data_IF_137648204775
#
_entry.id   IF_137648204775
#
_cell.length_a   1.000
_cell.length_b   1.000
_cell.length_c   1.000
_cell.angle_alpha   90.00
_cell.angle_beta   90.00
_cell.angle_gamma   90.00
#
_symmetry.space_group_name_H-M   'P 1'
#
loop_
_entity.id
_entity.type
_entity.pdbx_description
1 polymer ?
#
# COMPACT_ATOMS: atom_id res chain seq x y z
N UNK A 1 14.55 18.13 -56.57
CA UNK A 1 14.47 19.50 -56.76
C UNK A 1 16.03 19.55 -56.57
N UNK A 2 16.70 20.26 -57.41
CA UNK A 2 17.77 20.49 -57.15
C UNK A 2 18.05 21.41 -56.11
N UNK A 3 19.36 21.67 -55.52
CA UNK A 3 19.95 22.59 -54.71
C UNK A 3 20.62 24.14 -55.58
N UNK A 4 20.88 23.81 -56.77
CA UNK A 4 21.35 25.22 -57.39
C UNK A 4 20.57 26.27 -57.28
N UNK A 5 19.15 26.21 -57.38
CA UNK A 5 18.52 27.85 -57.07
C UNK A 5 18.61 28.24 -55.91
N UNK A 6 19.08 27.27 -54.51
CA UNK A 6 19.39 28.25 -53.06
C UNK A 6 20.63 28.69 -53.43
N UNK A 7 21.84 27.70 -54.11
CA UNK A 7 23.05 28.32 -54.03
C UNK A 7 23.22 29.08 -54.90
N UNK A 8 22.56 29.66 -56.08
CA UNK A 8 22.30 30.38 -56.76
C UNK A 8 21.76 32.49 -55.77
N UNK A 9 20.23 31.98 -55.20
CA UNK A 9 19.84 32.91 -54.13
C UNK A 9 21.03 33.03 -53.19
N UNK A 10 22.41 32.12 -52.17
CA UNK A 10 23.04 32.46 -51.25
C UNK A 10 24.30 33.25 -52.60
N UNK A 11 24.19 32.83 -53.02
CA UNK A 11 25.66 33.92 -54.42
C UNK A 11 25.16 35.25 -54.73
N UNK A 12 23.84 35.55 -54.68
CA UNK A 12 23.53 36.84 -55.22
C UNK A 12 23.42 37.67 -53.98
N UNK A 13 22.47 36.94 -52.55
CA UNK A 13 23.11 37.82 -51.44
C UNK A 13 24.32 38.43 -51.06
N UNK A 14 25.21 37.38 -51.38
CA UNK A 14 26.88 37.56 -51.24
C UNK A 14 26.94 39.06 -52.08
N UNK A 15 26.55 39.45 -53.15
CA UNK A 15 27.33 40.25 -53.81
C UNK A 15 26.37 41.26 -54.36
N UNK A 16 25.22 41.47 -53.76
CA UNK A 16 23.83 42.35 -53.13
C UNK A 16 24.05 43.05 -51.78
N UNK A 17 24.98 44.12 -51.34
CA UNK A 17 25.11 44.20 -49.83
C UNK A 17 23.41 45.06 -49.18
N UNK A 18 22.76 45.59 -49.95
CA UNK A 18 21.33 45.98 -49.50
C UNK A 18 20.59 44.84 -49.24
N UNK A 19 20.49 43.96 -50.69
CA UNK A 19 19.52 42.77 -50.59
C UNK A 19 19.88 42.08 -49.39
N UNK A 20 21.29 41.71 -49.09
CA UNK A 20 21.89 40.86 -48.02
C UNK A 20 21.35 41.70 -46.52
N UNK A 21 21.55 42.95 -46.50
CA UNK A 21 20.84 43.86 -45.08
C UNK A 21 19.32 43.54 -44.76
N UNK A 22 18.67 44.15 -46.19
CA UNK A 22 17.55 43.56 -45.80
C UNK A 22 17.05 42.56 -45.52
N UNK A 23 17.31 40.94 -46.01
CA UNK A 23 17.20 40.05 -44.92
C UNK A 23 17.97 39.80 -43.43
N UNK A 24 19.12 40.25 -43.40
CA UNK A 24 19.57 40.37 -42.20
C UNK A 24 18.68 41.02 -41.18
N UNK A 25 18.06 42.34 -40.89
CA UNK A 25 17.37 43.01 -40.44
C UNK A 25 15.59 42.85 -40.62
N UNK A 26 15.37 41.79 -41.38
CA UNK A 26 13.74 41.70 -41.67
C UNK A 26 13.39 40.95 -40.24
N UNK A 27 12.43 40.85 -39.67
CA UNK A 27 11.66 39.83 -38.32
C UNK A 27 11.64 38.71 -39.06
N UNK A 28 12.01 37.90 -37.97
CA UNK A 28 12.13 36.41 -37.93
C UNK A 28 10.64 35.90 -37.64
N UNK A 29 9.79 36.60 -37.49
CA UNK A 29 8.40 36.33 -36.94
C UNK A 29 7.84 36.79 -37.97
N UNK A 30 6.55 36.28 -38.57
CA UNK A 30 5.32 36.67 -39.68
C UNK A 30 4.84 38.02 -39.02
N UNK A 31 4.13 38.65 -39.27
CA UNK A 31 3.73 39.77 -38.91
C UNK A 31 1.80 39.74 -39.36
N UNK A 32 1.29 40.24 -38.53
CA UNK A 32 -0.59 39.85 -38.73
C UNK A 32 -0.97 41.14 -38.25
N UNK A 33 -1.65 41.79 -38.73
CA UNK A 33 -1.89 43.63 -38.74
C UNK A 33 -0.99 44.60 -38.09
N UNK A 34 0.20 44.17 -38.46
CA UNK A 34 1.56 45.05 -38.11
C UNK A 34 2.18 44.51 -36.78
N UNK A 35 1.39 43.00 -36.15
CA UNK A 35 1.90 42.66 -34.98
C UNK A 35 2.65 41.36 -35.40
N UNK A 36 4.06 41.18 -34.78
CA UNK A 36 4.64 39.86 -34.81
C UNK A 36 3.64 39.27 -33.86
N UNK A 37 4.03 37.29 -34.40
CA UNK A 37 3.01 36.75 -33.48
C UNK A 37 3.98 35.15 -33.59
N UNK A 38 3.88 34.12 -32.99
CA UNK A 38 3.95 32.68 -33.69
C UNK A 38 3.47 31.90 -34.04
N UNK A 39 3.64 30.96 -34.68
CA UNK A 39 3.38 30.01 -35.07
C UNK A 39 2.11 29.64 -33.99
N UNK A 40 0.61 29.25 -34.93
CA UNK A 40 0.07 28.89 -34.11
C UNK A 40 -0.61 29.50 -32.09
N UNK A 41 0.09 30.94 -32.40
CA UNK A 41 -0.19 31.32 -31.11
C UNK A 41 0.30 31.01 -29.95
N UNK A 42 1.39 30.48 -30.15
CA UNK A 42 2.43 29.71 -29.26
C UNK A 42 2.86 30.75 -28.02
N UNK A 43 2.63 30.15 -27.12
CA UNK A 43 2.79 30.83 -26.07
C UNK A 43 2.61 30.18 -24.39
N UNK A 44 3.03 30.90 -23.32
CA UNK A 44 3.43 30.27 -22.09
C UNK A 44 1.76 29.44 -21.86
N UNK A 45 0.97 30.05 -22.02
CA UNK A 45 -0.47 30.53 -21.45
C UNK A 45 -1.37 29.15 -22.13
N UNK A 46 -0.68 29.02 -23.30
CA UNK A 46 -1.72 28.05 -24.40
C UNK A 46 -0.83 26.85 -23.68
N UNK A 47 0.78 26.50 -23.51
CA UNK A 47 1.03 25.26 -23.22
C UNK A 47 0.56 25.22 -21.65
N UNK A 48 0.39 26.24 -20.72
CA UNK A 48 0.03 25.45 -19.45
C UNK A 48 -1.80 25.52 -19.27
N UNK A 49 -2.39 25.55 -20.10
CA UNK A 49 -3.95 25.47 -20.58
C UNK A 49 -3.91 24.04 -21.25
N UNK A 50 -3.08 23.71 -21.91
CA UNK A 50 -3.00 22.06 -22.42
C UNK A 50 -2.78 20.96 -21.30
N UNK A 51 -2.03 21.40 -20.53
CA UNK A 51 -1.37 20.60 -19.15
C UNK A 51 -2.82 20.56 -18.51
N UNK A 52 -3.46 21.79 -18.14
CA UNK A 52 -4.45 22.03 -17.20
C UNK A 52 -5.16 20.83 -17.91
N UNK A 53 -5.53 20.72 -18.91
CA UNK A 53 -6.72 19.92 -19.83
C UNK A 53 -6.48 18.35 -19.74
N UNK A 54 -4.91 17.96 -19.71
CA UNK A 54 -4.53 16.66 -19.57
C UNK A 54 -5.02 16.43 -18.15
N UNK A 55 -4.52 17.26 -17.11
CA UNK A 55 -4.71 16.90 -15.32
C UNK A 55 -6.16 17.03 -15.04
N UNK A 56 -6.82 17.45 -15.74
CA UNK A 56 -8.98 17.26 -15.04
C UNK A 56 -9.24 16.39 -16.31
N UNK A 57 -8.25 16.07 -16.94
CA UNK A 57 -9.53 14.02 -18.17
C UNK A 57 -8.85 13.25 -17.59
N UNK A 58 -10.00 12.29 -17.32
CA UNK A 58 -9.87 11.61 -16.43
C UNK A 58 -10.31 10.13 -17.52
N UNK A 59 -10.33 10.65 -19.07
CA UNK A 59 -9.88 9.48 -19.67
C UNK A 59 -9.13 8.72 -20.31
N UNK A 60 -8.77 7.51 -20.12
CA UNK A 60 -7.87 6.65 -20.64
C UNK A 60 -7.80 6.58 -22.27
N UNK A 61 -6.89 7.55 -22.87
CA UNK A 61 -6.80 7.56 -24.38
C UNK A 61 -6.07 5.85 -24.49
N UNK A 62 -5.10 5.59 -24.08
CA UNK A 62 -4.14 4.41 -24.79
C UNK A 62 -4.69 3.29 -24.69
N UNK A 63 -4.42 2.34 -25.46
CA UNK A 63 -5.00 0.58 -25.33
C UNK A 63 -4.39 0.42 -24.30
N UNK A 64 -5.45 -0.02 -22.77
CA UNK A 64 -5.26 -0.82 -21.58
C UNK A 64 -5.66 -2.09 -22.01
N UNK A 65 -4.23 -2.57 -21.89
CA UNK A 65 -3.94 -4.26 -21.84
C UNK A 65 -4.44 -4.70 -21.07
N UNK A 66 -4.93 -4.27 -19.69
CA UNK A 66 -5.73 -5.08 -18.71
C UNK A 66 -7.20 -5.32 -18.68
N UNK A 67 -7.44 -5.25 -20.01
CA UNK A 67 -8.96 -5.45 -20.46
C UNK A 67 -8.65 -6.70 -21.22
N UNK A 68 -7.46 -7.42 -21.46
CA UNK A 68 -6.97 -8.54 -22.18
C UNK A 68 -6.72 -10.04 -21.47
N UNK A 69 -5.90 -9.63 -20.42
CA UNK A 69 -5.66 -10.71 -19.07
C UNK A 69 -6.73 -10.47 -18.29
N UNK A 70 -7.55 -11.54 -18.99
CA UNK A 70 -8.91 -11.70 -17.97
C UNK A 70 -8.94 -13.63 -18.72
N UNK A 71 -7.32 -14.31 -18.20
CA UNK A 71 -7.34 -15.63 -18.05
C UNK A 71 -7.59 -15.78 -16.83
N UNK A 72 -8.83 -15.53 -15.84
CA UNK A 72 -9.00 -15.12 -14.47
C UNK A 72 -8.52 -16.91 -13.93
N UNK A 73 -8.32 -17.83 -14.87
CA UNK A 73 -7.75 -19.68 -14.33
C UNK A 73 -6.43 -19.61 -13.48
N UNK A 74 -5.68 -18.83 -13.52
CA UNK A 74 -4.37 -19.04 -12.64
C UNK A 74 -5.17 -18.15 -11.36
N UNK A 75 -5.43 -16.99 -11.18
CA UNK A 75 -5.70 -16.30 -9.96
C UNK A 75 -7.29 -17.24 -9.37
N UNK A 76 -7.93 -18.05 -10.04
CA UNK A 76 -8.69 -18.74 -9.34
C UNK A 76 -8.67 -19.78 -8.81
N UNK A 77 -7.52 -21.08 -9.77
CA UNK A 77 -6.82 -22.21 -8.88
C UNK A 77 -6.08 -21.28 -7.88
N UNK A 78 -5.17 -20.69 -7.68
CA UNK A 78 -4.62 -20.08 -6.90
C UNK A 78 -5.49 -20.18 -5.69
N UNK A 79 -6.89 -19.34 -5.76
CA UNK A 79 -7.45 -18.99 -4.59
C UNK A 79 -7.79 -20.53 -3.90
N UNK A 80 -8.59 -21.42 -5.42
CA UNK A 80 -8.70 -23.34 -4.75
C UNK A 80 -7.82 -23.68 -3.26
N UNK A 81 -6.50 -23.56 -3.94
CA UNK A 81 -5.23 -23.98 -3.47
C UNK A 81 -5.12 -23.47 -1.70
N UNK A 82 -5.62 -22.13 -1.82
CA UNK A 82 -5.23 -21.26 -0.17
C UNK A 82 -6.67 -21.63 0.56
N UNK A 83 -7.71 -22.08 -0.25
CA UNK A 83 -8.66 -22.29 0.40
C UNK A 83 -8.97 -23.60 1.09
N UNK A 84 -7.97 -25.23 0.39
CA UNK A 84 -7.85 -25.91 0.74
C UNK A 84 -7.00 -25.99 2.32
N UNK A 85 -5.67 -24.91 2.24
CA UNK A 85 -4.72 -25.00 2.95
C UNK A 85 -5.57 -24.75 4.47
N UNK A 86 -6.15 -23.34 4.13
CA UNK A 86 -7.25 -23.33 5.31
C UNK A 86 -8.02 -23.67 6.13
N UNK A 87 -8.49 -24.76 5.03
CA UNK A 87 -9.32 -25.46 6.01
C UNK A 87 -8.35 -26.68 6.83
N UNK A 88 -7.45 -26.94 5.90
CA UNK A 88 -6.55 -28.00 6.85
C UNK A 88 -6.33 -26.98 8.22
N UNK A 89 -5.52 -26.13 7.62
CA UNK A 89 -5.33 -25.17 9.14
C UNK A 89 -6.40 -25.16 10.83
N UNK A 90 -7.91 -25.18 9.72
CA UNK A 90 -8.90 -24.81 10.92
C UNK A 90 -9.47 -26.30 11.30
N UNK A 91 -9.18 -27.28 10.55
CA UNK A 91 -9.24 -28.80 11.03
C UNK A 91 -8.42 -29.01 12.49
N UNK A 92 -6.78 -28.75 11.87
CA UNK A 92 -5.72 -29.29 13.05
C UNK A 92 -6.27 -28.40 14.14
N UNK A 93 -6.27 -27.20 14.13
CA UNK A 93 -6.87 -25.96 15.08
C UNK A 93 -8.02 -26.75 15.98
N UNK A 94 -8.91 -27.20 15.09
CA UNK A 94 -10.45 -27.85 15.87
C UNK A 94 -10.07 -29.18 17.17
N UNK A 95 -9.66 -29.78 16.21
CA UNK A 95 -8.10 -31.18 16.94
C UNK A 95 -7.39 -30.68 18.21
N UNK A 96 -6.63 -29.99 18.28
CA UNK A 96 -6.08 -29.32 19.44
C UNK A 96 -7.06 -28.33 20.53
N UNK A 97 -8.38 -27.85 19.85
CA UNK A 97 -9.13 -27.44 20.98
C UNK A 97 -9.64 -28.59 21.67
N UNK A 98 -10.04 -29.79 21.11
CA UNK A 98 -10.67 -30.85 21.67
C UNK A 98 -10.06 -31.63 22.44
N UNK A 99 -8.32 -31.40 22.26
CA UNK A 99 -7.61 -32.36 22.92
C UNK A 99 -7.21 -31.36 24.47
N UNK A 100 -7.28 -30.23 24.47
CA UNK A 100 -7.05 -28.80 25.38
C UNK A 100 -8.63 -28.82 26.54
N UNK A 101 -9.63 -28.96 25.54
CA UNK A 101 -11.01 -29.62 26.13
C UNK A 101 -10.70 -30.06 27.00
N UNK A 102 -10.39 -31.78 26.95
CA UNK A 102 -10.37 -32.91 27.21
C UNK A 102 -9.09 -32.81 28.36
N UNK A 103 -8.18 -32.29 28.54
CA UNK A 103 -6.96 -32.16 29.28
C UNK A 103 -7.98 -30.93 30.50
N UNK A 104 -8.35 -29.77 29.86
CA UNK A 104 -9.00 -29.25 30.98
C UNK A 104 -10.06 -29.93 32.20
N UNK A 105 -11.04 -30.71 31.48
CA UNK A 105 -12.06 -31.62 31.83
C UNK A 105 -11.05 -33.33 33.13
N UNK A 106 -10.05 -33.52 32.63
CA UNK A 106 -9.15 -34.23 33.30
C UNK A 106 -8.73 -33.89 34.61
N UNK A 107 -8.21 -32.69 34.38
CA UNK A 107 -7.28 -31.51 35.72
C UNK A 107 -8.28 -31.24 36.70
N UNK A 108 -8.99 -30.48 35.96
CA UNK A 108 -10.36 -30.14 36.97
C UNK A 108 -10.79 -30.57 38.41
N UNK A 109 -10.86 -32.18 38.57
CA UNK A 109 -11.41 -32.61 39.47
C UNK A 109 -10.40 -32.71 40.32
N UNK A 110 -8.87 -33.13 39.75
CA UNK A 110 -7.30 -32.95 40.26
C UNK A 110 -7.40 -31.86 41.16
N UNK A 111 -7.50 -30.75 40.41
CA UNK A 111 -7.04 -29.59 40.87
C UNK A 111 -8.15 -29.05 42.12
N UNK A 112 -9.81 -29.42 42.18
CA UNK A 112 -10.68 -29.37 43.32
C UNK A 112 -9.74 -30.60 44.35
N UNK A 113 -9.49 -31.95 44.01
CA UNK A 113 -9.39 -32.96 45.00
C UNK A 113 -8.20 -32.16 45.92
N UNK A 114 -7.19 -31.69 45.07
CA UNK A 114 -5.63 -31.58 46.09
C UNK A 114 -6.22 -29.95 46.91
N UNK A 115 -7.11 -29.23 46.48
CA UNK A 115 -7.61 -27.87 47.16
C UNK A 115 -8.32 -28.03 48.46
N UNK A 116 -9.12 -28.93 48.30
CA UNK A 116 -9.80 -29.63 49.74
C UNK A 116 -9.19 -30.17 50.45
N UNK A 117 -8.07 -31.63 50.30
CA UNK A 117 -7.20 -32.19 50.61
C UNK A 117 -6.21 -31.31 51.14
N UNK A 118 -6.11 -30.28 51.10
CA UNK A 118 -4.88 -29.15 51.51
C UNK A 118 -5.52 -28.32 52.99
N UNK A 119 -7.17 -27.95 52.76
CA UNK A 119 -7.88 -27.32 53.17
C UNK A 119 -7.96 -28.16 54.53
N UNK A 120 -8.64 -29.30 54.28
CA UNK A 120 -8.77 -30.81 55.34
C UNK A 120 -7.68 -30.26 56.39
N UNK A 121 -6.54 -31.07 55.92
CA UNK A 121 -5.22 -30.76 56.98
C UNK A 121 -5.22 -29.77 57.49
N UNK A 122 -5.02 -28.30 56.89
CA UNK A 122 -4.81 -27.69 57.51
C UNK A 122 -5.73 -27.47 58.55
N UNK A 123 -7.23 -27.43 58.31
CA UNK A 123 -8.06 -27.61 59.47
C UNK A 123 -7.79 -28.50 60.63
N UNK A 124 -7.51 -29.69 60.31
CA UNK A 124 -7.11 -30.60 61.13
C UNK A 124 -6.20 -30.70 62.04
N UNK A 125 -4.43 -29.65 61.38
CA UNK A 125 -3.18 -28.92 62.08
C UNK A 125 -3.81 -28.20 63.22
N UNK A 126 -5.05 -26.74 62.69
CA UNK A 126 -4.73 -26.24 63.08
C UNK A 126 -5.79 -26.34 64.45
N UNK A 127 -6.72 -27.28 64.60
CA UNK A 127 -7.58 -28.01 65.42
C UNK A 127 -6.93 -28.60 66.80
N UNK A 128 -5.96 -29.47 66.49
CA UNK A 128 -4.91 -29.95 67.29
C UNK A 128 -4.39 -28.97 67.84
N UNK A 129 -3.92 -27.52 67.59
CA UNK A 129 -3.14 -27.05 67.94
C UNK A 129 -3.36 -25.75 68.86
N UNK A 130 -4.43 -25.88 68.28
CA UNK A 130 -5.70 -24.47 69.08
C UNK A 130 -5.65 -24.78 70.82
N UNK A 131 -5.65 -25.63 71.76
CA UNK A 131 -5.46 -26.05 72.62
C UNK A 131 -4.48 -26.02 73.15
N UNK A 132 -2.91 -25.64 73.10
CA UNK A 132 -1.72 -25.62 73.09
C UNK A 132 -1.47 -23.62 73.02
N UNK A 133 -2.20 -23.33 71.61
CA UNK A 133 -1.70 -21.73 71.29
C UNK A 133 -2.93 -21.36 72.75
N UNK A 134 -3.91 -21.55 73.08
CA UNK A 134 -4.22 -21.46 74.13
C UNK A 134 -3.73 -20.95 75.51
N UNK A 135 -3.26 -22.27 75.50
CA UNK A 135 -2.79 -22.22 77.07
C UNK A 135 -1.83 -21.62 77.03
N UNK A 136 -0.64 -21.23 75.73
CA UNK A 136 0.31 -20.35 75.26
C UNK A 136 -0.07 -18.84 75.81
N UNK A 137 -1.43 -18.53 74.95
CA UNK A 137 -1.83 -16.98 75.30
C UNK A 137 -1.85 -16.84 76.09
N UNK A 138 -2.63 -17.96 77.04
CA UNK A 138 -3.06 -17.19 78.62
C UNK A 138 -1.67 -17.22 79.41
N UNK A 139 -0.17 -17.73 79.14
CA UNK A 139 0.44 -17.42 79.63
C UNK A 139 1.16 -16.36 79.50
N UNK A 140 1.52 -15.94 78.59
CA UNK A 140 1.99 -14.45 77.95
C UNK A 140 0.89 -13.26 78.76
N UNK A 141 -0.13 -13.53 78.78
CA UNK A 141 -1.12 -12.87 79.12
C UNK A 141 -1.20 -12.57 80.94
N UNK A 142 -0.29 -13.19 81.48
CA UNK A 142 -0.27 -13.06 83.24
C UNK A 142 1.22 -12.41 82.85
#
# INVERSE_FOLDING_TARGET
KDFDEAIDYVRYLHTHPNAYLDMLYENPLNTLDGKAYFYQDLSFKKILDFFKTILENDTIYHNNPFVFYRDLHEPLATIDHLRADYNHLRADYNHLRADYDRLLQNASPLLELSQNTTFKIYYKAYQKSLPLLRAARKLVKK
#
